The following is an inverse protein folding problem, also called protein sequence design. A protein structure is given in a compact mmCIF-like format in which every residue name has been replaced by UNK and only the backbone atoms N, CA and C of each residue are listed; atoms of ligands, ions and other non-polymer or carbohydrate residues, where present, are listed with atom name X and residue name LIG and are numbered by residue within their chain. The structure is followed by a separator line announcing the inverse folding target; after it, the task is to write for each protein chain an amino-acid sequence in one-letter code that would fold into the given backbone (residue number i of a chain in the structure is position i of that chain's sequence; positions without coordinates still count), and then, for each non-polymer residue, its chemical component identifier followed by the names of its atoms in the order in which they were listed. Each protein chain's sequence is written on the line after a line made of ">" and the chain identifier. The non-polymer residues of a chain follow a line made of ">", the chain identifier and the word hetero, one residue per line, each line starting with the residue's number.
data_IF_478888486590
#
_entry.id   IF_478888486590
#
_cell.length_a   1.000
_cell.length_b   1.000
_cell.length_c   1.000
_cell.angle_alpha   90.00
_cell.angle_beta   90.00
_cell.angle_gamma   90.00
#
_symmetry.space_group_name_H-M   'P 1'
#
loop_
_entity.id
_entity.type
_entity.pdbx_description
1 polymer ?
#
# COMPACT_ATOMS: atom_id res chain seq x y z
N UNK A 1 1.65 35.78 5.30
CA UNK A 1 1.00 34.65 5.56
C UNK A 1 1.35 33.17 4.83
N UNK A 2 1.40 33.45 3.56
CA UNK A 2 1.99 32.21 2.47
C UNK A 2 2.90 31.46 3.12
N UNK A 3 3.87 32.35 3.70
CA UNK A 3 5.24 31.76 3.69
C UNK A 3 5.39 31.05 4.93
N UNK A 4 4.35 30.59 5.93
CA UNK A 4 3.97 30.30 6.97
C UNK A 4 3.79 28.65 6.81
N UNK A 5 3.44 28.54 5.49
CA UNK A 5 2.81 27.14 5.15
C UNK A 5 3.92 26.20 4.14
N UNK A 6 4.44 25.16 4.91
CA UNK A 6 5.31 24.38 3.50
C UNK A 6 4.67 24.35 2.30
N UNK A 7 5.44 24.70 1.52
CA UNK A 7 5.20 24.53 0.02
C UNK A 7 3.71 23.27 -0.09
N UNK A 8 4.35 22.15 -0.01
CA UNK A 8 3.45 20.69 -0.01
C UNK A 8 2.40 21.06 0.29
N UNK A 9 1.45 21.90 1.34
CA UNK A 9 0.78 21.94 1.81
C UNK A 9 -0.32 23.61 0.59
N UNK A 10 -0.04 24.09 -0.02
CA UNK A 10 -0.21 25.01 -0.61
C UNK A 10 -1.33 24.95 -1.61
N UNK A 11 -1.33 23.42 -2.22
CA UNK A 11 -2.27 23.28 -3.36
C UNK A 11 -2.42 21.89 -3.36
N UNK A 12 -3.86 21.09 -3.87
CA UNK A 12 -4.25 19.98 -3.44
C UNK A 12 -2.62 19.36 -4.99
N UNK A 13 -2.46 20.17 -5.56
CA UNK A 13 -1.12 19.42 -7.27
C UNK A 13 -0.45 19.71 -6.49
N UNK A 14 0.45 20.33 -5.46
CA UNK A 14 1.49 20.32 -4.87
C UNK A 14 1.72 19.26 -3.74
N UNK A 15 0.36 18.54 -3.13
CA UNK A 15 0.34 17.64 -2.09
C UNK A 15 0.45 16.30 -3.14
N UNK A 16 -0.42 16.14 -4.06
CA UNK A 16 -0.36 14.72 -5.16
C UNK A 16 0.94 14.72 -5.44
N UNK A 17 1.31 15.44 -6.20
CA UNK A 17 2.75 15.38 -6.63
C UNK A 17 3.97 14.90 -5.73
N UNK A 18 3.98 15.40 -4.86
CA UNK A 18 5.38 15.38 -3.60
C UNK A 18 4.42 14.10 -3.13
N UNK A 19 3.42 13.39 -2.66
CA UNK A 19 2.97 12.61 -2.43
C UNK A 19 3.42 10.90 -3.26
N UNK A 20 3.13 11.30 -4.12
CA UNK A 20 3.67 10.35 -5.71
C UNK A 20 4.97 10.15 -5.76
N UNK A 21 5.93 11.19 -5.68
CA UNK A 21 7.50 11.30 -6.07
C UNK A 21 8.14 10.53 -4.58
N UNK A 22 7.21 10.82 -3.55
CA UNK A 22 7.85 10.11 -1.97
C UNK A 22 7.21 9.08 -2.09
N UNK A 23 6.59 8.03 -2.57
CA UNK A 23 6.24 7.25 -2.99
C UNK A 23 7.31 6.25 -4.46
N UNK A 24 7.26 6.77 -5.32
CA UNK A 24 8.30 6.97 -6.25
C UNK A 24 9.90 6.08 -5.03
N UNK A 25 10.13 7.50 -4.57
CA UNK A 25 11.44 7.56 -3.72
C UNK A 25 11.65 6.23 -3.02
N UNK A 26 10.50 5.93 -2.29
CA UNK A 26 10.24 4.61 -1.44
C UNK A 26 10.87 3.56 -1.53
N UNK A 27 9.80 3.50 -2.93
CA UNK A 27 10.40 2.15 -3.65
C UNK A 27 11.73 1.44 -4.19
N UNK A 28 12.72 2.82 -4.01
CA UNK A 28 13.87 2.58 -4.07
C UNK A 28 14.44 1.47 -3.08
N UNK A 29 13.99 1.37 -1.91
CA UNK A 29 13.95 0.54 -0.33
C UNK A 29 14.05 -1.02 -0.76
N UNK A 30 14.79 -2.22 -0.67
CA UNK A 30 14.80 -3.03 -1.08
C UNK A 30 13.53 -4.05 -0.05
N UNK A 31 13.23 -3.57 0.82
CA UNK A 31 12.55 -3.70 2.10
C UNK A 31 11.21 -4.55 1.49
N UNK A 32 10.41 -5.72 1.73
CA UNK A 32 9.28 -5.99 1.16
C UNK A 32 8.15 -5.39 1.47
N UNK A 33 7.98 -5.02 3.09
CA UNK A 33 6.94 -4.32 3.76
C UNK A 33 6.90 -2.40 2.74
N UNK A 34 8.06 -2.44 2.28
CA UNK A 34 8.29 -1.01 1.74
C UNK A 34 7.48 -0.99 0.32
N UNK A 35 7.84 -2.52 -0.36
CA UNK A 35 7.50 -2.52 -1.67
C UNK A 35 5.67 -2.56 -1.70
N UNK A 36 4.84 -3.01 -0.62
CA UNK A 36 3.54 -3.83 -0.28
C UNK A 36 3.02 -2.70 0.25
N UNK A 37 3.54 -1.88 0.47
CA UNK A 37 3.22 -0.61 1.15
C UNK A 37 3.36 0.51 -0.38
N UNK A 38 3.99 0.88 -1.15
CA UNK A 38 3.61 1.54 -2.29
C UNK A 38 3.15 0.27 -3.15
N UNK A 39 3.05 -0.48 -3.39
CA UNK A 39 1.84 -1.27 -4.19
C UNK A 39 0.48 -1.04 -3.63
N UNK A 40 -0.05 -1.16 -2.32
CA UNK A 40 -0.78 -1.11 -1.72
C UNK A 40 -1.51 0.33 -1.99
N UNK A 41 -0.87 1.92 -2.24
CA UNK A 41 -1.28 3.25 -2.40
C UNK A 41 -1.13 3.10 -4.30
N UNK A 42 -0.67 2.49 -4.54
CA UNK A 42 -0.82 2.25 -6.27
C UNK A 42 -2.01 1.72 -6.53
N UNK A 43 -2.13 0.81 -5.97
CA UNK A 43 -3.41 0.18 -6.14
C UNK A 43 -5.21 0.59 -5.65
N UNK A 44 -4.86 1.81 -4.85
CA UNK A 44 -5.61 2.52 -4.51
C UNK A 44 -6.73 3.60 -5.38
N UNK A 45 -6.25 4.00 -6.75
CA UNK A 45 -6.35 5.20 -7.66
C UNK A 45 -5.73 4.87 -8.85
N UNK A 46 -6.68 4.89 -9.99
CA UNK A 46 -5.80 4.42 -11.70
C UNK A 46 -4.42 5.81 -11.97
N UNK A 47 -4.40 6.80 -11.26
CA UNK A 47 -3.73 7.26 -12.08
C UNK A 47 -2.29 7.43 -10.98
N UNK A 48 -2.26 7.09 -10.07
CA UNK A 48 -1.09 6.59 -9.23
C UNK A 48 -0.84 4.77 -9.72
N UNK A 49 -1.46 4.04 -10.21
CA UNK A 49 -1.17 3.06 -10.57
C UNK A 49 -0.59 3.15 -11.85
N UNK A 50 -1.16 3.70 -12.68
CA UNK A 50 -0.21 4.00 -14.07
C UNK A 50 1.25 4.84 -13.95
N UNK A 51 1.10 5.74 -12.93
CA UNK A 51 2.43 6.42 -12.62
C UNK A 51 3.52 5.37 -12.19
N UNK A 52 3.05 4.35 -11.28
CA UNK A 52 3.61 3.71 -10.46
C UNK A 52 4.06 2.26 -11.11
N UNK A 53 2.82 1.56 -11.76
CA UNK A 53 2.89 0.25 -12.35
C UNK A 53 4.59 -0.02 -12.83
N UNK A 54 4.69 0.64 -13.73
CA UNK A 54 6.19 0.23 -14.34
C UNK A 54 7.32 0.01 -13.20
N UNK A 55 7.63 0.95 -12.42
CA UNK A 55 8.67 0.75 -11.89
C UNK A 55 8.04 -0.20 -10.95
N UNK A 56 7.18 -0.83 -10.34
CA UNK A 56 6.57 -1.46 -8.91
C UNK A 56 6.76 -3.21 -9.68
N UNK A 57 6.54 -2.87 -11.04
CA UNK A 57 6.61 -4.26 -11.89
C UNK A 57 8.21 -5.10 -11.42
N UNK A 58 9.52 -3.71 -12.23
CA UNK A 58 10.80 -4.24 -11.92
C UNK A 58 10.89 -4.55 -10.85
N UNK A 59 10.75 -4.06 -9.84
CA UNK A 59 11.23 -4.38 -8.07
C UNK A 59 10.39 -5.70 -7.85
N UNK A 60 8.98 -5.83 -8.50
CA UNK A 60 8.33 -7.23 -8.29
C UNK A 60 9.16 -8.34 -8.53
N UNK A 61 9.91 -7.94 -9.98
CA UNK A 61 10.56 -9.37 -10.73
C UNK A 61 12.07 -8.84 -9.88
N UNK A 62 12.66 -8.01 -9.43
CA UNK A 62 14.07 -7.84 -8.22
C UNK A 62 13.76 -8.72 -7.29
N UNK A 63 13.01 -8.30 -6.53
CA UNK A 63 12.66 -8.76 -5.06
C UNK A 63 12.13 -10.33 -5.41
N UNK A 64 11.68 -10.94 -6.51
CA UNK A 64 11.15 -12.38 -6.66
C UNK A 64 12.65 -13.37 -7.01
N UNK A 65 13.58 -12.61 -7.81
CA UNK A 65 14.93 -13.33 -7.81
C UNK A 65 15.98 -13.48 -6.95
N UNK A 66 15.58 -12.72 -5.54
CA UNK A 66 16.47 -12.81 -4.60
C UNK A 66 15.92 -13.63 -3.22
N UNK A 67 16.31 -13.92 -2.28
CA UNK A 67 15.99 -14.84 -1.06
C UNK A 67 14.62 -13.69 -0.89
N UNK A 68 13.45 -14.13 -0.17
CA UNK A 68 12.38 -13.23 0.15
C UNK A 68 12.30 -13.60 1.80
N UNK A 69 12.60 -12.47 2.10
CA UNK A 69 13.20 -12.23 3.43
C UNK A 69 12.60 -10.65 3.73
N UNK A 70 11.50 -10.47 4.98
CA UNK A 70 10.94 -9.89 5.85
C UNK A 70 9.74 -9.76 7.19
N UNK A 71 8.99 -9.52 7.38
CA UNK A 71 8.15 -9.70 8.39
C UNK A 71 7.16 -11.07 7.29
N UNK A 72 6.57 -11.65 8.85
CA UNK A 72 6.50 -12.92 8.32
C UNK A 72 4.92 -13.06 7.37
N UNK A 73 3.85 -11.80 7.81
CA UNK A 73 2.78 -11.08 6.97
C UNK A 73 3.40 -10.47 5.78
N UNK A 74 4.66 -9.63 5.41
CA UNK A 74 4.74 -9.05 4.47
C UNK A 74 5.55 -10.43 3.05
N UNK A 75 6.23 -11.58 3.71
CA UNK A 75 6.48 -12.54 2.85
C UNK A 75 5.23 -13.27 2.32
N UNK A 76 4.20 -13.77 3.55
CA UNK A 76 2.85 -14.16 3.44
C UNK A 76 2.09 -13.27 2.11
N UNK A 77 1.87 -11.85 2.38
CA UNK A 77 1.16 -11.32 1.10
C UNK A 77 1.98 -11.54 -0.14
N UNK A 78 3.46 -11.58 0.18
CA UNK A 78 4.40 -11.37 -1.03
C UNK A 78 4.01 -12.93 -2.34
N UNK A 79 4.32 -13.95 -1.05
CA UNK A 79 4.28 -15.62 -2.21
C UNK A 79 2.74 -15.43 -2.74
N UNK A 80 1.86 -14.60 -2.29
CA UNK A 80 0.09 -14.77 -2.89
C UNK A 80 0.33 -14.15 -4.04
N UNK A 81 1.00 -12.53 -3.73
CA UNK A 81 0.87 -12.19 -5.30
C UNK A 81 2.15 -12.79 -6.23
N UNK A 82 3.36 -13.45 -6.18
CA UNK A 82 3.50 -14.10 -6.72
C UNK A 82 2.72 -15.72 -7.40
N UNK A 83 1.81 -16.17 -6.84
CA UNK A 83 0.91 -16.67 -7.55
C UNK A 83 -0.31 -16.00 -8.07
N UNK A 84 -0.75 -15.34 -7.72
CA UNK A 84 -1.81 -14.38 -8.56
C UNK A 84 -1.30 -13.54 -9.97
N UNK A 85 0.15 -13.13 -9.90
CA UNK A 85 0.38 -12.63 -11.21
C UNK A 85 0.57 -11.21 -11.17
N UNK A 86 1.57 -10.74 -11.06
CA UNK A 86 1.67 -8.96 -10.33
C UNK A 86 0.35 -8.40 -11.81
N UNK A 87 0.65 -8.65 -13.11
CA UNK A 87 -0.40 -8.30 -14.34
C UNK A 87 -2.04 -8.45 -14.01
N UNK A 88 -2.20 -9.26 -13.10
CA UNK A 88 -3.82 -9.16 -12.91
C UNK A 88 -3.83 -8.60 -11.74
N UNK A 89 -3.54 -7.49 -11.09
CA UNK A 89 -3.30 -6.75 -10.33
C UNK A 89 -4.53 -5.56 -10.84
N UNK A 90 -5.82 -6.18 -10.10
CA UNK A 90 -6.89 -4.55 -10.54
C UNK A 90 -6.59 -3.46 -8.97
N UNK A 91 -6.98 -1.95 -9.57
CA UNK A 91 -7.44 -0.98 -8.78
C UNK A 91 -8.54 -1.30 -8.00
N UNK A 92 -8.38 -0.69 -7.00
CA UNK A 92 -9.95 -0.38 -6.02
C UNK A 92 -11.23 0.01 -6.87
N UNK A 93 -12.17 -1.13 -6.84
CA UNK A 93 -13.28 -0.91 -7.64
C UNK A 93 -14.12 -0.48 -6.07
N UNK A 94 -15.49 0.21 -6.83
CA UNK A 94 -16.26 0.73 -5.73
C UNK A 94 -17.99 0.23 -6.49
N UNK A 95 -18.45 -0.36 -5.85
CA UNK A 95 -19.39 -1.06 -5.36
C UNK A 95 -20.90 -0.32 -4.97
N UNK A 96 -22.17 -0.07 -5.30
CA UNK A 96 -23.26 0.20 -4.63
C UNK A 96 -23.66 -0.93 -4.01
N UNK A 97 -24.41 -1.57 -3.05
CA UNK A 97 -24.79 -2.60 -3.34
C UNK A 97 -26.07 -1.96 -1.60
N UNK A 98 -27.09 -2.59 -1.67
CA UNK A 98 -28.32 -1.79 -0.94
C UNK A 98 -28.36 -0.57 -0.09
N UNK A 99 -27.48 -0.01 -1.02
CA UNK A 99 -27.52 1.83 -0.51
C UNK A 99 -25.83 2.18 0.40
N UNK A 100 -24.83 0.83 0.57
CA UNK A 100 -24.09 0.99 0.63
C UNK A 100 -22.82 0.80 -0.60
N UNK A 101 -22.04 1.59 -0.30
CA UNK A 101 -20.63 1.62 -1.20
C UNK A 101 -19.72 1.16 -0.39
N UNK A 102 -19.07 0.00 -1.34
CA UNK A 102 -18.24 -1.62 -0.91
C UNK A 102 -16.99 -1.09 -1.88
N UNK A 103 -15.76 -1.18 -1.02
CA UNK A 103 -15.00 -1.19 -1.92
C UNK A 103 -14.04 -2.58 -1.92
N UNK A 104 -13.84 -3.13 -3.07
CA UNK A 104 -13.44 -4.44 -3.49
C UNK A 104 -11.94 -4.25 -3.80
N UNK A 105 -11.01 -4.21 -2.34
CA UNK A 105 -9.60 -4.12 -2.87
C UNK A 105 -8.51 -5.78 -3.00
N UNK A 106 -8.21 -6.26 -3.56
CA UNK A 106 -7.38 -7.61 -3.66
C UNK A 106 -6.26 -7.71 -2.97
N UNK A 107 -5.69 -6.77 -2.68
CA UNK A 107 -4.27 -6.69 -2.24
C UNK A 107 -4.73 -6.64 -0.28
N UNK A 108 -5.61 -5.94 -0.26
CA UNK A 108 -6.27 -6.03 1.41
C UNK A 108 -6.33 -7.59 2.05
N UNK A 109 -7.65 -8.37 1.04
CA UNK A 109 -7.91 -9.86 0.84
C UNK A 109 -6.33 -10.72 1.06
N UNK A 110 -5.28 -10.30 0.66
CA UNK A 110 -4.16 -11.13 0.66
C UNK A 110 -3.82 -10.84 2.14
N UNK A 111 -3.61 -10.31 3.08
CA UNK A 111 -3.06 -10.18 4.31
C UNK A 111 -3.81 -10.84 5.16
N UNK A 112 -2.45 -11.75 5.96
CA UNK A 112 -2.89 -12.53 7.13
C UNK A 112 -3.78 -12.05 8.25
N UNK A 113 -5.05 -12.85 8.69
CA UNK A 113 -5.70 -12.35 9.71
C UNK A 113 -4.65 -11.86 11.00
N UNK A 114 -4.63 -10.87 10.91
CA UNK A 114 -3.98 -10.17 12.18
C UNK A 114 -4.80 -9.96 13.63
N UNK A 115 -4.68 -10.09 15.06
CA UNK A 115 -5.50 -10.06 15.94
C UNK A 115 -6.92 -10.58 15.89
N UNK A 116 -7.13 -11.25 15.13
CA UNK A 116 -8.56 -12.01 15.07
C UNK A 116 -8.71 -12.92 16.48
N UNK A 117 -7.82 -13.69 16.80
CA UNK A 117 -7.30 -14.32 17.70
C UNK A 117 -6.97 -13.42 19.24
N UNK A 118 -6.65 -12.14 19.18
CA UNK A 118 -5.83 -11.46 20.52
C UNK A 118 -7.11 -11.43 21.25
N UNK A 119 -7.12 -11.73 22.34
CA UNK A 119 -7.84 -11.57 23.55
C UNK A 119 -7.32 -10.27 24.18
N UNK A 120 -7.53 -8.74 24.29
CA UNK A 120 -7.30 -8.34 24.86
C UNK A 120 -8.15 -8.03 26.45
N UNK A 121 -7.62 -7.79 27.17
CA UNK A 121 -7.84 -8.04 28.63
C UNK A 121 -8.56 -6.13 29.09
N UNK A 122 -8.51 -5.55 28.12
CA UNK A 122 -8.95 -3.98 28.07
C UNK A 122 -8.16 -3.12 27.44
N UNK A 123 -8.41 -1.88 27.56
CA UNK A 123 -7.70 -0.43 27.37
C UNK A 123 -7.62 -0.03 28.36
N UNK A 124 -6.49 0.15 28.84
CA UNK A 124 -6.26 0.99 30.24
C UNK A 124 -4.75 1.78 30.01
N UNK A 125 -4.75 3.04 30.66
CA UNK A 125 -3.61 3.83 30.73
C UNK A 125 -3.43 4.28 31.97
N UNK A 126 -2.74 4.70 32.80
CA UNK A 126 -3.06 5.16 34.10
C UNK A 126 -3.19 6.45 33.80
N UNK A 127 -3.80 7.63 34.56
CA UNK A 127 -3.93 8.80 34.65
C UNK A 127 -2.84 9.21 35.45
N UNK A 128 -1.59 9.68 34.82
CA UNK A 128 -1.05 10.38 35.72
C UNK A 128 -0.74 11.97 34.59
#
# INVERSE_FOLDING_TARGET
>A
MQDLINPIFQSTQNFETNFVDGLDKTLENDELGVFILVLANALFDDKLWKKLKPKLAEKFEQLKSQPITGAPDDVNVFNQLIKLDFDNLQVTEWRDIGGFEVQYNLLRALRPQRMSSAKTKGMSVDFN
#
